data_IF_253925707985
#
_entry.id   IF_253925707985
#
_cell.length_a   1.000
_cell.length_b   1.000
_cell.length_c   1.000
_cell.angle_alpha   90.00
_cell.angle_beta   90.00
_cell.angle_gamma   90.00
#
_symmetry.space_group_name_H-M   'P 1'
#
loop_
_entity.id
_entity.type
_entity.pdbx_description
1 polymer ?
#
# COMPACT_ATOMS: atom_id res chain seq x y z
N UNK A 1 -4.11 -14.70 19.21
CA UNK A 1 -3.61 -14.56 17.71
C UNK A 1 -3.78 -13.32 17.32
N UNK A 2 -3.10 -12.66 16.78
CA UNK A 2 -3.39 -11.58 15.78
C UNK A 2 -3.99 -11.97 14.53
N UNK A 3 -4.92 -11.23 14.69
CA UNK A 3 -6.11 -11.62 12.98
C UNK A 3 -5.25 -10.82 12.07
N UNK A 4 -3.97 -11.40 11.65
CA UNK A 4 -3.69 -10.84 10.05
C UNK A 4 -5.15 -10.49 8.97
N UNK A 5 -4.97 -9.73 8.82
CA UNK A 5 -6.25 -9.18 7.89
C UNK A 5 -5.48 -9.67 6.62
N UNK A 6 -6.39 -10.03 5.62
CA UNK A 6 -5.92 -10.70 4.23
C UNK A 6 -5.21 -9.38 3.51
N UNK A 7 -5.32 -8.01 3.35
CA UNK A 7 -5.05 -6.81 2.87
C UNK A 7 -4.63 -6.10 4.50
N UNK A 8 -3.43 -5.50 4.55
CA UNK A 8 -3.23 -4.42 5.61
C UNK A 8 -2.21 -3.53 5.12
N UNK A 9 -2.57 -2.21 5.51
CA UNK A 9 -2.03 -1.05 4.97
C UNK A 9 -0.52 -0.18 5.61
N UNK A 10 0.27 -0.33 5.70
CA UNK A 10 0.72 0.70 7.01
C UNK A 10 1.58 1.72 6.62
N UNK A 11 1.29 3.23 7.00
CA UNK A 11 1.52 3.98 6.70
C UNK A 11 2.75 4.28 7.55
N UNK A 12 4.15 4.86 6.57
CA UNK A 12 5.13 5.12 7.43
C UNK A 12 5.06 6.47 7.52
N UNK A 13 5.85 7.54 8.38
CA UNK A 13 6.08 8.93 8.91
C UNK A 13 7.21 9.19 8.79
N UNK A 14 8.16 9.81 8.80
CA UNK A 14 9.67 10.78 8.98
C UNK A 14 9.19 11.23 10.35
N UNK A 15 10.35 11.12 11.42
CA UNK A 15 10.10 12.13 12.44
C UNK A 15 9.35 13.34 12.44
N UNK A 16 9.39 14.16 11.47
CA UNK A 16 8.63 15.10 11.38
C UNK A 16 7.06 15.10 11.04
N UNK A 17 6.59 14.01 10.88
CA UNK A 17 5.32 13.81 10.82
C UNK A 17 4.80 13.38 9.07
N UNK A 18 6.13 13.68 8.47
CA UNK A 18 5.31 13.73 7.20
C UNK A 18 5.26 11.79 6.62
N UNK A 19 4.12 11.97 5.82
CA UNK A 19 3.92 10.70 5.05
C UNK A 19 5.60 10.25 4.24
N UNK A 20 6.40 9.07 4.25
CA UNK A 20 7.45 8.57 3.50
C UNK A 20 7.29 7.59 2.89
N UNK A 21 6.22 6.32 3.20
CA UNK A 21 5.81 5.57 2.67
C UNK A 21 4.68 4.58 3.09
N UNK A 22 4.37 3.63 2.32
CA UNK A 22 3.05 2.67 2.47
C UNK A 22 3.49 1.09 2.34
N UNK A 23 3.82 0.68 3.52
CA UNK A 23 3.89 -0.68 3.45
C UNK A 23 2.73 -1.72 3.10
N UNK A 24 2.89 -2.47 2.29
CA UNK A 24 1.66 -3.48 2.03
C UNK A 24 1.76 -4.83 2.25
N UNK A 25 0.67 -5.25 3.00
CA UNK A 25 0.69 -7.03 3.22
C UNK A 25 -0.73 -6.66 2.68
N UNK A 26 -0.71 -8.10 1.61
CA UNK A 26 -1.37 -8.54 0.58
C UNK A 26 -1.08 -9.87 0.81
N UNK A 27 -2.66 -10.89 0.57
CA UNK A 27 -2.35 -12.22 0.91
C UNK A 27 -1.81 -12.97 2.31
N UNK A 28 -2.50 -12.19 3.49
CA UNK A 28 -1.55 -12.27 4.72
C UNK A 28 -0.30 -12.39 4.57
N UNK A 29 0.40 -11.79 3.99
CA UNK A 29 2.09 -11.94 3.53
C UNK A 29 2.16 -10.25 3.11
N UNK A 30 3.71 -9.29 3.85
CA UNK A 30 4.17 -8.16 3.37
C UNK A 30 4.94 -9.02 1.37
N UNK A 31 4.04 -7.84 1.13
CA UNK A 31 4.33 -7.85 -0.35
C UNK A 31 5.54 -6.61 -0.86
N UNK A 32 5.48 -5.59 -0.34
CA UNK A 32 6.52 -4.73 -0.37
C UNK A 32 6.08 -3.49 0.23
N UNK A 33 6.67 -1.80 -0.24
CA UNK A 33 6.38 -0.89 -0.10
C UNK A 33 6.03 0.47 -1.07
N UNK A 34 5.59 1.24 -0.92
CA UNK A 34 5.15 1.86 -1.97
C UNK A 34 5.89 3.61 -1.58
N UNK A 35 7.04 3.97 -2.41
CA UNK A 35 7.64 5.53 -1.72
C UNK A 35 6.04 6.37 -1.57
N UNK A 36 6.06 7.69 -0.81
CA UNK A 36 5.09 8.39 -1.20
C UNK A 36 5.23 9.66 -2.60
N UNK A 37 4.76 8.99 -3.35
CA UNK A 37 4.78 9.31 -4.68
C UNK A 37 3.68 9.28 -5.28
N UNK A 38 3.41 10.02 -6.94
CA UNK A 38 1.89 9.82 -7.25
C UNK A 38 2.06 8.23 -8.09
N UNK A 39 1.02 7.84 -8.98
CA UNK A 39 1.08 6.72 -9.37
C UNK A 39 1.64 5.80 -8.99
N UNK A 40 2.68 5.39 -7.66
CA UNK A 40 3.02 4.27 -7.29
C UNK A 40 2.58 2.90 -6.76
N UNK A 41 3.49 2.06 -7.72
CA UNK A 41 2.21 0.95 -7.61
C UNK A 41 3.24 -0.37 -7.59
N UNK A 42 2.13 -2.07 -7.00
CA UNK A 42 3.12 -3.30 -6.57
C UNK A 42 1.97 -3.72 -7.27
N UNK A 43 2.58 -5.39 -7.66
CA UNK A 43 1.56 -6.38 -7.71
C UNK A 43 1.46 -7.13 -6.79
N UNK A 44 0.45 -7.97 -6.13
CA UNK A 44 0.73 -8.82 -5.40
C UNK A 44 1.22 -10.33 -5.93
N UNK A 45 2.08 -10.62 -5.87
CA UNK A 45 2.55 -12.07 -6.56
C UNK A 45 1.75 -13.43 -6.59
N UNK A 46 0.77 -13.28 -5.55
CA UNK A 46 -0.09 -14.09 -5.09
C UNK A 46 -1.17 -14.35 -5.59
N UNK A 47 -2.09 -12.95 -5.66
CA UNK A 47 -3.39 -12.91 -6.31
C UNK A 47 -3.30 -11.96 -7.71
N UNK A 48 -2.66 -11.65 -7.57
CA UNK A 48 -2.26 -10.90 -9.25
C UNK A 48 -2.60 -9.51 -9.10
N UNK A 49 -3.49 -8.85 -7.64
CA UNK A 49 -3.55 -7.60 -7.34
C UNK A 49 -3.04 -6.51 -7.52
N UNK A 50 -3.42 -5.81 -7.91
CA UNK A 50 -2.67 -3.93 -8.10
C UNK A 50 -2.86 -3.45 -6.98
N UNK A 51 -1.65 -3.04 -6.08
CA UNK A 51 -1.88 -1.97 -5.60
C UNK A 51 -1.13 -0.52 -5.99
N UNK A 52 -2.35 0.43 -5.93
CA UNK A 52 -2.16 1.21 -6.39
C UNK A 52 -2.05 2.84 -4.89
N UNK A 53 -1.21 3.62 -5.04
CA UNK A 53 -1.26 5.13 -4.63
C UNK A 53 -1.38 5.82 -5.30
N UNK A 54 -1.94 6.93 -5.18
CA UNK A 54 -2.45 8.05 -5.78
C UNK A 54 -2.56 9.40 -5.03
N UNK A 55 -1.98 10.70 -4.99
CA UNK A 55 -2.00 11.19 -4.64
C UNK A 55 -2.65 12.40 -5.16
N UNK A 56 -3.43 13.06 -4.29
CA UNK A 56 -4.71 14.32 -4.85
C UNK A 56 -4.62 15.30 -3.69
N UNK A 57 -3.91 16.42 -4.01
CA UNK A 57 -4.29 17.44 -3.28
C UNK A 57 -3.69 17.59 -1.96
N UNK A 58 -4.19 17.24 -1.07
CA UNK A 58 -3.73 17.13 0.06
C UNK A 58 -4.53 15.78 1.09
N UNK A 59 -4.68 14.71 -0.01
CA UNK A 59 -4.77 13.25 0.44
C UNK A 59 -4.33 12.67 -0.43
N UNK A 60 -4.46 11.01 0.00
CA UNK A 60 -4.35 9.89 -1.16
C UNK A 60 -4.88 8.88 -1.01
N UNK A 61 -4.86 8.31 -1.98
CA UNK A 61 -5.77 6.55 -1.96
C UNK A 61 -4.57 5.65 -1.82
N UNK A 62 -5.10 4.81 -1.19
CA UNK A 62 -4.43 3.53 -1.27
C UNK A 62 -5.62 2.68 -2.30
N UNK A 63 -5.42 2.40 -3.62
CA UNK A 63 -6.79 0.98 -4.18
C UNK A 63 -6.34 0.27 -4.40
N UNK A 64 -6.84 -0.98 -4.79
CA UNK A 64 -6.75 -2.59 -5.36
C UNK A 64 -7.60 -2.62 -6.63
N UNK A 65 -6.62 -2.86 -7.83
CA UNK A 65 -7.13 -3.26 -9.01
C UNK A 65 -7.36 -4.60 -9.25
N UNK A 66 -8.39 -5.00 -9.39
CA UNK A 66 -8.56 -6.35 -10.07
C UNK A 66 -7.72 -7.22 -11.33
N UNK A 67 -7.11 -8.24 -11.29
CA UNK A 67 -6.65 -7.93 -12.26
C UNK A 67 -7.00 -8.45 -13.79
N UNK A 68 -7.19 -7.80 -14.88
CA UNK A 68 -7.72 -7.72 -16.42
C UNK A 68 -7.33 -9.17 -16.90
#
# INVERSE_FOLDING_TARGET
MSKKYPVDYRVNFSPNGEVISVEITCCKRLIGELRYSDEQNILCPVCGKKHLLRLQHNHFHISQQEKD
#
